data_IF_134784133177
#
_entry.id   IF_134784133177
#
_cell.length_a   1.000
_cell.length_b   1.000
_cell.length_c   1.000
_cell.angle_alpha   90.00
_cell.angle_beta   90.00
_cell.angle_gamma   90.00
#
_symmetry.space_group_name_H-M   'P 1'
#
loop_
_entity.id
_entity.type
_entity.pdbx_description
1 polymer ?
#
# COMPACT_ATOMS: atom_id res chain seq x y z
N UNK A 1 -19.36 -27.91 19.90
CA UNK A 1 -19.51 -26.48 19.06
C UNK A 1 -18.59 -26.50 18.16
N UNK A 2 -18.56 -26.29 17.13
CA UNK A 2 -17.85 -26.50 16.31
C UNK A 2 -16.97 -25.18 16.35
N UNK A 3 -15.64 -25.12 16.49
CA UNK A 3 -15.23 -23.61 15.98
C UNK A 3 -15.59 -22.98 14.77
N UNK A 4 -15.84 -21.88 14.72
CA UNK A 4 -15.99 -20.73 13.40
C UNK A 4 -14.93 -20.56 12.81
N UNK A 5 -15.24 -19.61 11.80
CA UNK A 5 -14.21 -19.96 10.62
C UNK A 5 -12.99 -18.75 11.14
N UNK A 6 -12.97 -18.10 12.12
CA UNK A 6 -12.26 -17.00 12.41
C UNK A 6 -10.94 -17.54 13.28
N UNK A 7 -10.54 -18.63 13.77
CA UNK A 7 -9.43 -19.00 14.51
C UNK A 7 -7.98 -19.60 13.82
N UNK A 8 -8.22 -19.49 12.30
CA UNK A 8 -6.91 -20.07 12.07
C UNK A 8 -5.97 -19.32 11.32
N UNK A 9 -5.46 -18.84 12.72
CA UNK A 9 -4.05 -18.10 12.69
C UNK A 9 -2.86 -18.56 11.93
N UNK A 10 -3.06 -19.93 11.59
CA UNK A 10 -2.13 -20.74 10.91
C UNK A 10 -1.21 -20.75 9.44
N UNK A 11 -1.99 -19.53 9.31
CA UNK A 11 -1.54 -19.29 7.61
C UNK A 11 -0.21 -17.97 7.10
N UNK A 12 -0.32 -17.13 9.08
CA UNK A 12 0.75 -16.59 8.98
C UNK A 12 2.46 -17.18 9.42
N UNK A 13 1.82 -18.15 10.31
CA UNK A 13 2.55 -18.76 10.30
C UNK A 13 3.69 -20.35 9.79
N UNK A 14 3.20 -20.01 8.38
CA UNK A 14 3.68 -21.15 7.78
C UNK A 14 4.66 -20.70 6.80
N UNK A 15 5.89 -20.41 7.10
CA UNK A 15 7.08 -20.10 6.12
C UNK A 15 7.01 -18.83 5.64
N UNK A 16 8.13 -18.67 4.99
CA UNK A 16 8.59 -17.56 4.29
C UNK A 16 7.02 -17.38 2.82
N UNK A 17 6.08 -17.60 2.74
CA UNK A 17 5.04 -16.91 2.04
C UNK A 17 4.34 -15.68 2.14
N UNK A 18 4.86 -15.09 1.08
CA UNK A 18 4.58 -13.37 0.70
C UNK A 18 2.57 -13.68 0.98
N UNK A 19 2.46 -12.61 1.93
CA UNK A 19 1.30 -12.25 2.69
C UNK A 19 0.08 -12.33 1.31
N UNK A 20 0.53 -11.93 0.07
CA UNK A 20 -0.37 -11.39 -0.81
C UNK A 20 -1.20 -12.64 -0.94
N UNK A 21 0.09 -13.85 -1.43
CA UNK A 21 -0.89 -15.21 -1.84
C UNK A 21 -1.41 -16.06 -0.31
N UNK A 22 -1.60 -15.97 0.66
CA UNK A 22 -2.20 -16.15 1.49
C UNK A 22 -3.73 -15.54 1.46
N UNK A 23 -3.52 -14.23 1.62
CA UNK A 23 -4.90 -13.61 0.73
C UNK A 23 -5.79 -13.89 -0.38
N UNK A 24 -4.79 -14.10 -1.18
CA UNK A 24 -5.27 -14.92 -2.47
C UNK A 24 -6.23 -16.11 -2.11
N UNK A 25 -5.48 -17.09 -1.47
CA UNK A 25 -5.99 -18.59 -1.17
C UNK A 25 -7.43 -18.66 -0.41
N UNK A 26 -7.16 -17.24 0.79
CA UNK A 26 -8.39 -17.15 1.84
C UNK A 26 -10.04 -16.41 0.94
N UNK A 27 -9.11 -15.87 -0.39
CA UNK A 27 -10.63 -14.99 -1.58
C UNK A 27 -10.97 -16.12 -1.98
N UNK A 28 -10.38 -17.34 -2.46
CA UNK A 28 -11.15 -18.63 -2.80
C UNK A 28 -11.67 -19.24 -2.23
N UNK A 29 -11.69 -19.00 -0.99
CA UNK A 29 -12.39 -19.54 -0.21
C UNK A 29 -13.56 -19.04 0.62
N UNK A 30 -13.47 -17.47 0.78
CA UNK A 30 -14.53 -17.16 1.48
C UNK A 30 -15.35 -16.07 0.37
N UNK A 31 -14.51 -15.88 -0.83
CA UNK A 31 -15.37 -14.56 -1.67
C UNK A 31 -14.31 -13.62 -1.76
N UNK A 32 -14.70 -13.10 -3.07
CA UNK A 32 -13.61 -11.67 -3.32
C UNK A 32 -13.54 -10.40 -2.28
N UNK A 33 -14.39 -10.54 -1.06
CA UNK A 33 -14.58 -9.70 -0.14
C UNK A 33 -15.00 -10.30 1.35
N UNK A 34 -13.92 -10.14 1.93
CA UNK A 34 -14.24 -11.21 3.48
C UNK A 34 -13.77 -10.18 4.95
N UNK A 35 -13.57 -10.36 5.67
CA UNK A 35 -13.19 -9.93 7.02
C UNK A 35 -11.96 -10.62 7.43
N UNK A 36 -11.06 -10.03 7.98
CA UNK A 36 -10.20 -10.72 8.56
C UNK A 36 -9.64 -10.14 10.05
N UNK A 37 -8.63 -10.43 10.82
CA UNK A 37 -8.13 -10.24 12.02
C UNK A 37 -7.21 -9.82 12.44
N UNK A 38 -5.91 -8.76 12.24
CA UNK A 38 -5.10 -8.06 12.04
C UNK A 38 -4.31 -8.52 13.31
N UNK A 39 -4.03 -9.23 14.13
CA UNK A 39 -4.02 -9.04 15.85
C UNK A 39 -5.14 -8.61 16.60
N UNK A 40 -4.77 -6.86 16.97
CA UNK A 40 -6.38 -6.36 17.72
C UNK A 40 -7.18 -4.96 16.44
N UNK A 41 -6.47 -5.35 15.22
CA UNK A 41 -7.43 -4.85 14.07
C UNK A 41 -8.02 -5.90 13.05
N UNK A 42 -9.22 -5.22 12.99
CA UNK A 42 -9.89 -5.46 11.78
C UNK A 42 -9.46 -5.13 10.74
N UNK A 43 -9.80 -5.89 9.36
CA UNK A 43 -9.47 -5.16 8.33
C UNK A 43 -10.37 -6.10 7.22
N UNK A 44 -10.77 -5.52 6.06
CA UNK A 44 -11.33 -6.05 5.01
C UNK A 44 -10.31 -6.74 4.04
N UNK A 45 -10.28 -7.67 3.59
CA UNK A 45 -9.63 -7.92 2.12
C UNK A 45 -10.53 -7.75 0.57
N UNK A 46 -10.42 -6.88 0.40
CA UNK A 46 -10.70 -6.48 -1.05
C UNK A 46 -9.89 -7.23 -2.57
N UNK A 47 -10.68 -8.25 -2.85
CA UNK A 47 -9.78 -9.06 -3.96
C UNK A 47 -10.53 -9.08 -6.01
N UNK A 48 -11.97 -8.41 -5.74
CA UNK A 48 -12.40 -8.05 -7.06
C UNK A 48 -12.41 -6.98 -7.43
N UNK A 49 -12.14 -6.92 -9.01
CA UNK A 49 -11.91 -5.51 -9.66
C UNK A 49 -12.56 -4.49 -9.95
N UNK A 50 -13.99 -4.70 -9.42
CA UNK A 50 -15.06 -4.36 -9.60
C UNK A 50 -15.29 -3.40 -8.37
N UNK A 51 -14.98 -4.02 -7.06
CA UNK A 51 -15.05 -3.55 -5.92
C UNK A 51 -13.57 -3.22 -5.69
N UNK A 52 -12.96 -3.30 -5.91
CA UNK A 52 -11.70 -2.14 -5.78
C UNK A 52 -11.67 -0.86 -6.69
N UNK A 53 -12.16 -1.00 -7.68
CA UNK A 53 -12.70 0.50 -8.56
C UNK A 53 -13.34 1.17 -7.58
N UNK A 54 -14.85 0.58 -6.82
CA UNK A 54 -15.15 1.74 -5.98
C UNK A 54 -14.79 1.91 -5.42
N UNK A 55 -13.74 1.26 -4.43
CA UNK A 55 -13.03 1.90 -2.98
C UNK A 55 -12.06 2.83 -4.05
N UNK A 56 -11.94 3.07 -4.75
CA UNK A 56 -10.90 4.20 -5.44
C UNK A 56 -11.32 5.19 -6.39
N UNK A 57 -12.51 4.67 -6.56
CA UNK A 57 -13.40 6.30 -7.48
C UNK A 57 -14.76 6.72 -6.29
N UNK A 58 -15.56 5.53 -6.21
CA UNK A 58 -16.40 6.49 -5.93
C UNK A 58 -16.81 6.64 -4.02
N UNK A 59 -15.76 5.52 -3.39
CA UNK A 59 -15.30 5.49 -1.77
C UNK A 59 -13.90 5.88 -1.34
N UNK A 60 -13.67 6.76 -2.24
CA UNK A 60 -11.89 6.92 -2.53
C UNK A 60 -11.92 7.56 -0.98
N UNK A 61 -12.65 8.38 -0.54
CA UNK A 61 -12.72 9.30 0.59
C UNK A 61 -12.35 8.34 1.93
N UNK A 62 -13.15 7.75 1.88
CA UNK A 62 -13.63 6.96 3.36
C UNK A 62 -12.18 6.09 3.26
N UNK A 63 -12.36 5.50 1.94
CA UNK A 63 -10.75 4.09 1.79
C UNK A 63 -9.17 4.86 1.91
N UNK A 64 -9.15 6.15 1.87
CA UNK A 64 -7.70 6.77 1.75
C UNK A 64 -7.67 7.12 3.46
N UNK A 65 -8.60 6.65 3.63
CA UNK A 65 -8.06 7.29 5.56
C UNK A 65 -7.17 6.06 5.87
N UNK A 66 -6.26 6.06 6.21
CA UNK A 66 -5.31 5.72 6.92
C UNK A 66 -5.00 5.05 8.68
N UNK A 67 -5.49 3.95 8.82
CA UNK A 67 -5.57 3.46 10.29
C UNK A 67 -4.35 4.50 11.48
N UNK A 68 -4.53 4.59 12.28
CA UNK A 68 -3.83 4.94 12.73
C UNK A 68 -2.37 4.06 13.62
N UNK A 69 -1.05 3.92 13.52
CA UNK A 69 -0.11 3.66 13.85
C UNK A 69 0.84 4.68 14.47
N UNK A 70 1.59 4.01 15.51
CA UNK A 70 2.85 4.41 16.27
C UNK A 70 3.65 5.16 15.68
N UNK A 71 3.77 4.52 14.23
CA UNK A 71 4.73 4.06 13.14
C UNK A 71 4.50 5.65 11.95
N UNK A 72 3.52 6.50 11.83
CA UNK A 72 2.75 7.22 11.27
C UNK A 72 3.13 8.39 12.03
N UNK A 73 3.21 8.39 13.63
CA UNK A 73 3.07 9.29 14.85
C UNK A 73 4.70 9.63 14.63
N UNK A 74 4.97 8.74 14.86
CA UNK A 74 7.12 9.21 15.50
C UNK A 74 7.57 9.49 13.97
N UNK A 75 7.39 8.39 12.90
CA UNK A 75 8.62 8.17 11.76
C UNK A 75 8.15 9.52 11.01
N UNK A 76 6.72 9.48 11.17
CA UNK A 76 5.70 10.37 10.01
C UNK A 76 5.49 11.36 10.34
N UNK A 77 7.01 12.45 11.27
CA UNK A 77 6.23 13.92 11.76
C UNK A 77 4.97 13.80 12.29
N UNK A 78 4.32 13.76 12.71
CA UNK A 78 3.13 14.02 13.65
C UNK A 78 1.95 13.69 12.41
N UNK A 79 2.26 12.22 11.56
CA UNK A 79 1.17 12.34 10.75
C UNK A 79 1.00 13.25 9.57
N UNK A 80 2.30 13.69 9.46
CA UNK A 80 2.55 15.01 8.07
C UNK A 80 3.23 14.29 7.12
N UNK A 81 4.16 12.97 6.91
CA UNK A 81 4.54 12.33 6.03
C UNK A 81 3.50 12.45 4.93
N UNK A 82 4.47 12.58 4.05
CA UNK A 82 3.77 12.65 2.56
C UNK A 82 3.21 11.40 2.19
N UNK A 83 3.37 9.84 2.42
CA UNK A 83 2.99 8.69 1.83
C UNK A 83 2.39 8.17 2.85
N UNK A 84 2.02 8.39 4.19
CA UNK A 84 1.19 8.07 5.08
C UNK A 84 0.48 8.63 5.77
N UNK A 85 0.81 9.87 5.80
CA UNK A 85 0.10 11.65 6.82
C UNK A 85 -1.48 10.83 6.27
N UNK A 86 -2.25 11.21 7.80
CA UNK A 86 -3.69 11.64 7.82
C UNK A 86 -3.91 12.35 6.97
N UNK A 87 -3.38 13.49 7.35
CA UNK A 87 -4.01 14.87 6.66
C UNK A 87 -4.35 14.88 5.06
N UNK A 88 -5.39 14.87 5.19
CA UNK A 88 -5.63 15.58 3.52
C UNK A 88 -5.38 17.08 2.84
N UNK A 89 -5.08 17.90 4.23
CA UNK A 89 -4.59 19.37 3.14
C UNK A 89 -2.98 18.92 2.91
N UNK A 90 -2.28 18.24 3.62
CA UNK A 90 -0.55 18.42 3.17
C UNK A 90 -0.12 17.23 2.42
N UNK A 91 -1.54 16.24 2.83
CA UNK A 91 -1.34 14.98 1.34
C UNK A 91 -1.47 15.56 -0.06
N UNK A 92 -2.41 16.84 -0.27
CA UNK A 92 -2.88 17.49 -1.42
C UNK A 92 -1.87 18.45 -1.24
N UNK A 93 -1.35 18.95 -0.93
CA UNK A 93 -0.58 19.75 -1.46
C UNK A 93 0.94 19.42 -1.66
N UNK A 94 1.71 18.15 -0.96
CA UNK A 94 2.54 17.84 -1.51
C UNK A 94 2.32 16.88 -2.71
N UNK A 95 0.74 16.12 -2.80
CA UNK A 95 0.91 15.29 -4.51
C UNK A 95 1.01 16.66 -5.00
N UNK A 96 0.46 18.06 -5.38
CA UNK A 96 0.88 18.42 -6.45
C UNK A 96 2.01 18.91 -6.71
N UNK A 97 3.09 19.42 -5.28
CA UNK A 97 4.33 19.71 -5.91
C UNK A 97 5.01 18.47 -6.51
N UNK A 98 4.93 17.20 -5.59
CA UNK A 98 5.37 15.84 -6.54
C UNK A 98 5.57 16.00 -7.68
N UNK A 99 3.80 15.60 -8.46
CA UNK A 99 3.35 15.96 -9.34
C UNK A 99 3.83 17.00 -10.55
N UNK A 100 4.16 18.16 -10.37
CA UNK A 100 4.56 19.19 -10.79
C UNK A 100 6.18 19.65 -11.29
N UNK A 101 6.18 18.86 -9.98
CA UNK A 101 8.03 19.53 -9.98
C UNK A 101 9.05 18.29 -9.91
N UNK A 102 8.98 17.59 -9.48
CA UNK A 102 9.46 15.79 -9.72
C UNK A 102 8.79 14.98 -10.72
N UNK A 103 7.76 14.65 -10.65
CA UNK A 103 7.30 13.30 -11.84
C UNK A 103 6.63 13.94 -12.76
N UNK A 104 6.81 15.67 -12.99
CA UNK A 104 6.10 15.94 -14.50
C UNK A 104 7.14 15.20 -15.89
N UNK A 105 6.52 15.22 -17.06
CA UNK A 105 7.18 14.93 -18.01
C UNK A 105 8.75 15.52 -18.64
N UNK A 106 8.52 16.65 -18.22
CA UNK A 106 9.36 17.64 -18.65
C UNK A 106 10.50 17.71 -17.82
N UNK A 107 10.36 17.15 -16.53
CA UNK A 107 11.38 16.86 -15.54
C UNK A 107 11.87 15.80 -15.42
N UNK A 108 11.12 14.72 -15.48
CA UNK A 108 12.00 13.06 -15.75
C UNK A 108 12.63 13.27 -17.05
N UNK A 109 11.92 13.82 -18.17
CA UNK A 109 13.31 14.22 -19.81
C UNK A 109 14.10 14.78 -19.62
N UNK A 110 14.87 15.64 -18.85
CA UNK A 110 15.41 16.67 -18.18
C UNK A 110 16.77 15.28 -17.54
N UNK A 111 15.86 14.36 -16.24
CA UNK A 111 16.61 14.28 -15.79
C UNK A 111 17.01 12.81 -16.12
N UNK A 112 16.60 12.18 -17.50
CA UNK A 112 16.79 10.98 -18.06
C UNK A 112 18.52 10.31 -18.14
N UNK A 113 19.40 11.36 -18.46
CA UNK A 113 20.84 11.10 -18.32
C UNK A 113 21.39 11.00 -17.43
N UNK A 114 20.60 10.93 -16.17
CA UNK A 114 21.03 10.90 -14.22
C UNK A 114 20.79 9.60 -14.71
N UNK A 115 19.85 8.31 -14.96
CA UNK A 115 19.59 7.30 -14.89
C UNK A 115 20.05 6.11 -16.13
N UNK A 116 20.47 7.10 -17.22
CA UNK A 116 21.36 6.10 -18.39
C UNK A 116 23.08 6.04 -17.64
N UNK A 117 23.15 7.40 -16.97
CA UNK A 117 24.65 7.01 -16.23
C UNK A 117 24.88 6.18 -14.94
N UNK A 118 23.80 6.27 -13.98
CA UNK A 118 23.86 5.06 -12.55
C UNK A 118 23.55 3.82 -13.64
N UNK A 119 22.58 3.38 -14.40
CA UNK A 119 22.62 1.70 -15.58
C UNK A 119 24.51 1.94 -15.73
N UNK A 120 24.61 2.53 -16.44
CA UNK A 120 25.84 2.27 -17.16
C UNK A 120 27.35 2.02 -16.00
N UNK A 121 27.03 2.47 -14.85
CA UNK A 121 28.37 2.54 -13.80
C UNK A 121 28.04 1.17 -12.82
N UNK A 122 26.33 0.96 -12.62
CA UNK A 122 26.12 -0.45 -12.41
C UNK A 122 26.60 -1.40 -13.06
N UNK A 123 26.39 -1.64 -14.57
CA UNK A 123 27.20 -2.25 -15.19
C UNK A 123 29.09 -2.61 -15.35
N UNK A 124 29.26 -1.27 -15.59
CA UNK A 124 30.93 -1.28 -15.07
C UNK A 124 31.08 -2.28 -14.21
N UNK A 125 30.28 -1.81 -12.74
CA UNK A 125 30.93 -2.70 -11.58
C UNK A 125 30.65 -4.24 -11.84
N UNK A 126 29.82 -4.61 -12.49
CA UNK A 126 30.02 -6.06 -12.72
C UNK A 126 30.97 -6.54 -13.83
N UNK A 127 31.72 -6.18 -14.40
CA UNK A 127 32.67 -6.64 -15.31
C UNK A 127 34.06 -6.18 -14.94
#
# INVERSE_FOLDING_TARGET
MAPGPLSDTSIFSRGLTPAFWALAALADKHGPIFRIQLGMHQAIVVSSKEAIKDCFTTNDVVSMTRPESATIKYIGYDRAFFTLGQSRPCWNKARKITTAELLSYSRLELLNHVCDSEVDSCIGELY
#
